data_IF_651103441274
#
_entry.id   IF_651103441274
#
_cell.length_a   1.000
_cell.length_b   1.000
_cell.length_c   1.000
_cell.angle_alpha   90.00
_cell.angle_beta   90.00
_cell.angle_gamma   90.00
#
_symmetry.space_group_name_H-M   'P 1'
#
loop_
_entity.id
_entity.type
_entity.pdbx_description
1 polymer ?
#
# COMPACT_ATOMS: atom_id res chain seq x y z
N UNK A 1 -7.25 -36.28 7.99
CA UNK A 1 -6.86 -34.89 8.05
C UNK A 1 -6.14 -34.60 6.61
N UNK A 2 -6.40 -34.96 5.54
CA UNK A 2 -6.31 -34.52 4.00
C UNK A 2 -8.03 -34.40 3.54
N UNK A 3 -9.01 -35.17 3.97
CA UNK A 3 -10.64 -34.93 3.39
C UNK A 3 -10.67 -34.04 4.33
N UNK A 4 -10.26 -33.35 5.80
CA UNK A 4 -11.09 -32.31 6.25
C UNK A 4 -10.52 -31.16 5.55
N UNK A 5 -9.42 -31.21 4.95
CA UNK A 5 -9.03 -30.29 4.26
C UNK A 5 -9.58 -29.65 3.07
N UNK A 6 -9.90 -30.61 1.99
CA UNK A 6 -10.44 -30.63 1.00
C UNK A 6 -11.94 -30.47 1.11
N UNK A 7 -12.78 -30.41 2.66
CA UNK A 7 -14.05 -29.98 2.77
C UNK A 7 -13.65 -28.77 2.98
N UNK A 8 -13.10 -28.18 3.27
CA UNK A 8 -12.82 -26.70 3.68
C UNK A 8 -12.68 -25.38 2.60
N UNK A 9 -11.92 -26.62 1.49
CA UNK A 9 -11.86 -25.76 0.08
C UNK A 9 -13.06 -25.45 -0.80
N UNK A 10 -13.64 -24.58 -0.27
CA UNK A 10 -14.89 -24.06 -1.37
C UNK A 10 -14.37 -23.58 -2.36
N UNK A 11 -14.67 -24.09 -3.92
CA UNK A 11 -14.57 -23.14 -5.12
C UNK A 11 -14.08 -21.68 -4.97
N UNK A 12 -14.49 -20.66 -4.23
CA UNK A 12 -14.41 -19.42 -3.91
C UNK A 12 -13.76 -19.16 -2.82
N UNK A 13 -13.10 -20.13 -2.12
CA UNK A 13 -11.56 -19.92 -1.08
C UNK A 13 -10.85 -20.16 -1.99
N UNK A 14 -10.99 -21.42 -2.90
CA UNK A 14 -9.74 -22.03 -3.90
C UNK A 14 -9.35 -21.07 -5.07
N UNK A 15 -10.35 -20.38 -5.84
CA UNK A 15 -10.32 -19.13 -6.70
C UNK A 15 -9.24 -17.81 -5.85
N UNK A 16 -9.76 -17.72 -4.38
CA UNK A 16 -9.34 -16.11 -4.27
C UNK A 16 -7.78 -16.74 -3.98
N UNK A 17 -7.38 -18.05 -3.43
CA UNK A 17 -6.02 -18.44 -2.96
C UNK A 17 -5.01 -18.59 -3.91
N UNK A 18 -5.99 -18.86 -5.21
CA UNK A 18 -5.13 -18.85 -6.48
C UNK A 18 -4.72 -17.54 -6.63
N UNK A 19 -5.75 -16.53 -6.63
CA UNK A 19 -5.64 -15.28 -6.92
C UNK A 19 -4.49 -14.48 -6.33
N UNK A 20 -4.66 -14.51 -5.34
CA UNK A 20 -3.09 -14.02 -4.48
C UNK A 20 -1.98 -14.33 -4.74
N UNK A 21 -1.56 -16.22 -4.76
CA UNK A 21 -0.50 -16.95 -5.12
C UNK A 21 -0.24 -16.36 -6.49
N UNK A 22 -0.92 -15.55 -7.53
CA UNK A 22 -0.53 -15.62 -8.94
C UNK A 22 -0.27 -13.89 -8.37
N UNK A 23 -0.75 -13.07 -7.68
CA UNK A 23 -0.67 -11.69 -7.37
C UNK A 23 0.89 -11.59 -7.06
N UNK A 24 1.11 -12.36 -5.87
CA UNK A 24 2.36 -12.25 -4.97
C UNK A 24 3.77 -13.33 -6.01
N UNK A 25 3.70 -14.24 -6.93
CA UNK A 25 4.02 -14.82 -7.44
C UNK A 25 4.54 -13.57 -8.80
N UNK A 26 3.75 -12.93 -9.39
CA UNK A 26 3.72 -12.02 -10.36
C UNK A 26 5.06 -10.83 -9.53
N UNK A 27 4.46 -10.48 -8.46
CA UNK A 27 5.31 -9.27 -7.49
C UNK A 27 6.46 -9.77 -7.01
N UNK A 28 6.86 -11.00 -6.87
CA UNK A 28 8.17 -11.81 -6.90
C UNK A 28 9.24 -11.46 -7.58
N UNK A 29 10.15 -10.57 -7.88
CA UNK A 29 11.04 -10.70 -8.91
C UNK A 29 12.43 -9.34 -8.10
N UNK A 30 13.17 -9.63 -8.62
CA UNK A 30 14.90 -8.93 -8.17
C UNK A 30 14.35 -7.74 -8.64
N UNK A 31 13.75 -6.45 -7.51
CA UNK A 31 13.49 -5.32 -7.67
C UNK A 31 14.87 -4.45 -8.21
N UNK A 32 15.04 -4.31 -9.05
CA UNK A 32 16.43 -3.43 -9.65
C UNK A 32 16.11 -1.64 -10.76
N UNK A 33 16.26 -0.86 -9.65
CA UNK A 33 15.64 0.43 -10.49
C UNK A 33 16.81 1.47 -10.21
N UNK A 34 16.84 2.47 -10.87
CA UNK A 34 18.44 3.56 -10.69
C UNK A 34 18.21 4.01 -9.63
N UNK A 35 16.82 4.59 -8.98
CA UNK A 35 16.51 5.00 -7.50
C UNK A 35 16.68 3.85 -6.16
N UNK A 36 16.95 3.09 -6.23
CA UNK A 36 16.99 1.86 -5.51
C UNK A 36 17.93 1.56 -4.57
N UNK A 37 18.99 2.19 -5.46
CA UNK A 37 20.31 2.51 -4.77
C UNK A 37 20.36 4.21 -3.68
N UNK A 38 19.71 5.14 -4.16
CA UNK A 38 19.57 6.48 -3.60
C UNK A 38 18.78 5.98 -1.84
N UNK A 39 17.74 5.17 -2.28
CA UNK A 39 17.07 4.91 -1.13
C UNK A 39 17.78 3.90 -0.09
N UNK A 40 18.73 2.68 -0.62
CA UNK A 40 19.21 2.01 0.19
C UNK A 40 20.29 2.82 1.18
N UNK A 41 21.06 3.53 0.08
CA UNK A 41 21.80 3.96 0.45
C UNK A 41 21.61 5.58 1.63
N UNK A 42 20.63 6.25 1.32
CA UNK A 42 19.94 6.86 2.17
C UNK A 42 19.35 6.37 3.95
N UNK A 43 19.15 5.24 3.62
CA UNK A 43 18.70 4.21 4.94
C UNK A 43 19.75 3.68 5.64
N UNK A 44 20.14 3.59 4.52
CA UNK A 44 21.89 3.27 5.51
C UNK A 44 22.69 4.22 6.25
N UNK A 45 22.78 5.18 5.80
CA UNK A 45 23.67 6.57 5.93
C UNK A 45 22.49 6.70 7.69
N UNK A 46 21.29 6.82 7.34
CA UNK A 46 20.63 6.86 8.82
C UNK A 46 20.82 6.02 9.50
N UNK A 47 20.46 4.77 9.50
CA UNK A 47 20.89 3.74 10.35
C UNK A 47 22.27 3.87 11.13
N UNK A 48 23.49 4.22 10.42
CA UNK A 48 25.22 4.62 10.66
C UNK A 48 24.98 5.68 11.58
N UNK A 49 24.45 6.71 11.25
CA UNK A 49 24.61 7.81 12.04
C UNK A 49 23.67 8.30 13.28
N UNK A 50 22.35 7.19 13.44
CA UNK A 50 21.76 7.22 14.34
C UNK A 50 20.90 8.74 14.35
N UNK A 51 20.59 9.22 12.95
CA UNK A 51 19.79 10.35 12.99
C UNK A 51 19.21 10.20 11.39
N UNK A 52 18.34 10.67 11.24
CA UNK A 52 17.33 11.17 9.49
C UNK A 52 18.42 11.88 9.31
N UNK A 53 18.50 11.41 8.02
CA UNK A 53 19.27 12.14 6.80
C UNK A 53 18.20 13.32 6.48
N UNK A 54 19.16 14.58 6.90
CA UNK A 54 18.14 16.07 6.62
C UNK A 54 19.05 16.82 5.43
N UNK A 55 20.22 16.42 4.84
CA UNK A 55 21.20 16.73 3.73
C UNK A 55 21.17 16.48 2.43
N UNK A 56 21.40 16.56 1.51
CA UNK A 56 21.80 16.22 0.17
C UNK A 56 23.13 15.47 0.29
N UNK A 57 23.41 14.34 0.43
CA UNK A 57 24.95 13.67 0.41
C UNK A 57 25.29 13.28 -1.29
N UNK A 58 24.39 12.92 -2.21
CA UNK A 58 24.41 12.31 -3.27
C UNK A 58 24.27 13.15 -4.86
N UNK A 59 23.55 14.87 -4.69
CA UNK A 59 23.59 14.91 -5.83
C UNK A 59 24.85 15.76 -5.89
N UNK A 60 25.47 15.73 -7.21
CA UNK A 60 26.47 16.37 -7.46
C UNK A 60 26.34 18.17 -7.50
N UNK A 61 25.20 18.53 -7.85
CA UNK A 61 24.52 19.59 -8.30
C UNK A 61 24.09 20.62 -7.02
N UNK A 62 23.58 19.78 -5.93
CA UNK A 62 23.09 20.16 -4.33
C UNK A 62 23.57 19.57 -3.11
N UNK A 63 24.88 19.18 -3.39
CA UNK A 63 25.88 18.23 -2.34
C UNK A 63 25.78 19.58 -0.99
N UNK A 64 25.29 18.79 0.34
CA UNK A 64 25.24 19.93 1.38
C UNK A 64 23.66 20.20 1.51
N UNK A 65 22.96 20.56 0.50
CA UNK A 65 21.70 21.21 0.61
C UNK A 65 20.80 20.57 1.63
N UNK A 66 19.94 21.48 1.94
CA UNK A 66 19.17 20.59 3.09
C UNK A 66 18.15 20.08 2.45
N UNK A 67 17.96 18.84 3.51
CA UNK A 67 17.12 17.68 2.65
C UNK A 67 15.05 17.54 3.34
N UNK A 68 14.37 17.39 3.44
CA UNK A 68 13.61 17.03 3.77
C UNK A 68 13.08 15.58 3.25
N UNK A 69 13.61 14.66 4.25
CA UNK A 69 13.43 12.83 3.39
C UNK A 69 12.29 12.95 4.41
N UNK A 70 11.37 12.69 3.42
CA UNK A 70 9.49 12.15 3.60
C UNK A 70 9.95 10.77 3.96
N UNK A 71 10.74 9.91 3.18
CA UNK A 71 10.64 8.58 3.39
C UNK A 71 11.51 7.76 3.95
N UNK A 72 12.16 8.69 5.29
CA UNK A 72 13.44 7.72 5.95
C UNK A 72 12.66 6.36 6.25
N UNK A 73 12.00 6.45 6.91
CA UNK A 73 11.44 5.13 7.97
C UNK A 73 11.50 4.20 6.56
N UNK A 74 10.79 4.39 5.53
CA UNK A 74 10.81 3.36 4.34
C UNK A 74 11.99 3.00 3.85
N UNK A 75 13.51 3.98 3.99
CA UNK A 75 14.41 3.99 3.28
C UNK A 75 15.35 2.74 4.56
N UNK A 76 15.35 3.16 5.50
CA UNK A 76 15.66 2.42 6.58
C UNK A 76 15.10 0.95 6.63
N UNK A 77 13.75 0.77 6.64
CA UNK A 77 13.35 -0.69 6.13
C UNK A 77 13.90 -1.50 5.07
N UNK A 78 14.04 -0.54 3.99
CA UNK A 78 14.65 -0.89 2.44
C UNK A 78 15.91 -1.42 2.83
N UNK A 79 16.90 -0.81 3.66
CA UNK A 79 18.10 -1.27 3.68
C UNK A 79 18.38 -2.34 4.92
N UNK A 80 17.77 -2.42 5.55
CA UNK A 80 17.61 -3.45 6.64
C UNK A 80 17.29 -5.03 5.81
N UNK A 81 16.18 -4.68 5.00
CA UNK A 81 15.60 -5.66 4.18
C UNK A 81 16.93 -6.29 3.31
N UNK A 82 17.67 -5.21 2.31
CA UNK A 82 18.88 -5.57 1.71
C UNK A 82 19.74 -6.21 2.33
N UNK A 83 20.13 -5.50 3.50
CA UNK A 83 21.25 -6.05 4.29
C UNK A 83 21.07 -7.66 4.76
N UNK A 84 20.21 -7.91 5.38
CA UNK A 84 19.90 -8.98 5.60
C UNK A 84 19.50 -10.00 5.21
N UNK A 85 19.61 -9.64 3.99
CA UNK A 85 18.35 -10.85 3.14
C UNK A 85 18.44 -10.10 1.21
N UNK A 86 19.45 -9.37 1.15
CA UNK A 86 19.93 -9.09 -0.52
C UNK A 86 18.61 -8.57 -1.34
N UNK A 87 18.55 -9.14 -2.72
CA UNK A 87 17.70 -8.82 -3.16
C UNK A 87 16.47 -9.51 -2.89
N UNK A 88 16.53 -10.88 -2.61
CA UNK A 88 15.60 -11.77 -1.71
C UNK A 88 14.63 -10.86 -0.59
N UNK A 89 15.12 -10.56 -0.06
CA UNK A 89 14.26 -9.00 0.93
C UNK A 89 13.46 -8.68 -0.13
N UNK A 90 14.30 -7.35 -0.75
CA UNK A 90 13.36 -6.71 -0.91
C UNK A 90 12.07 -7.26 -2.07
N UNK A 91 12.25 -8.42 -3.11
CA UNK A 91 11.43 -8.86 -3.69
C UNK A 91 10.31 -9.54 -2.90
N UNK A 92 10.65 -10.34 -1.36
CA UNK A 92 9.63 -10.41 -1.03
C UNK A 92 8.50 -9.33 -0.10
N UNK A 93 9.25 -8.50 0.61
CA UNK A 93 8.75 -7.33 1.12
C UNK A 93 8.09 -6.22 -0.13
N UNK A 94 8.45 -5.97 -1.48
CA UNK A 94 7.28 -6.07 -2.42
C UNK A 94 6.15 -6.51 -3.04
N UNK A 95 6.23 -7.83 -2.82
CA UNK A 95 5.62 -9.06 -2.98
C UNK A 95 4.63 -8.87 -1.95
N UNK A 96 4.77 -9.02 -0.58
CA UNK A 96 4.00 -9.12 0.62
C UNK A 96 2.98 -7.57 0.39
N UNK A 97 3.53 -6.47 0.48
CA UNK A 97 3.00 -5.24 0.15
C UNK A 97 2.36 -5.04 -0.59
N UNK A 98 2.52 -5.18 -2.25
CA UNK A 98 1.52 -5.69 -3.07
C UNK A 98 0.43 -6.47 -3.12
N UNK A 99 0.59 -7.07 -2.51
CA UNK A 99 -0.55 -8.78 -2.12
C UNK A 99 -1.58 -8.04 -1.10
N UNK A 100 -0.92 -7.46 0.14
CA UNK A 100 -1.28 -6.82 1.41
C UNK A 100 -2.56 -5.76 0.21
N UNK A 101 -1.47 -4.43 -0.52
CA UNK A 101 -2.65 -3.72 -0.53
C UNK A 101 -3.80 -3.91 -2.04
N UNK A 102 -3.62 -4.95 -2.88
CA UNK A 102 -4.69 -6.21 -3.12
C UNK A 102 -5.49 -6.53 -2.28
N UNK A 103 -5.70 -7.04 -1.49
CA UNK A 103 -6.05 -7.87 -0.54
C UNK A 103 -7.29 -6.92 0.44
N UNK A 104 -6.85 -5.25 0.48
CA UNK A 104 -7.44 -4.30 1.08
C UNK A 104 -8.59 -3.55 -0.42
N UNK A 105 -7.85 -3.95 -1.21
CA UNK A 105 -9.16 -3.43 -2.48
C UNK A 105 -9.71 -4.31 -2.81
N UNK A 106 -9.52 -6.17 -2.49
CA UNK A 106 -10.85 -6.95 -2.84
C UNK A 106 -11.65 -6.58 -1.57
N UNK A 107 -11.43 -6.58 -0.58
CA UNK A 107 -12.26 -6.41 0.54
C UNK A 107 -13.39 -5.56 0.42
N UNK A 108 -13.06 -4.62 -0.34
CA UNK A 108 -13.89 -3.50 -0.58
C UNK A 108 -14.94 -3.86 -2.12
N UNK A 109 -14.66 -4.76 -2.84
CA UNK A 109 -15.56 -5.15 -4.11
C UNK A 109 -16.53 -5.60 -3.68
N UNK A 110 -17.85 -5.53 -4.30
CA UNK A 110 -18.97 -6.32 -4.48
C UNK A 110 -18.91 -7.30 -5.84
N UNK A 111 -19.98 -7.89 -6.11
CA UNK A 111 -20.11 -8.84 -6.90
C UNK A 111 -19.51 -10.64 -6.92
N UNK A 112 -19.41 -11.33 -7.94
CA UNK A 112 -18.90 -12.63 -7.77
C UNK A 112 -17.34 -12.70 -7.59
N UNK A 113 -16.75 -14.21 -6.97
CA UNK A 113 -15.23 -14.27 -7.39
C UNK A 113 -14.38 -14.33 -8.19
N UNK A 114 -15.51 -14.62 -9.03
CA UNK A 114 -14.50 -14.35 -11.01
C UNK A 114 -14.33 -13.22 -11.51
N UNK A 115 -15.86 -12.10 -11.18
CA UNK A 115 -15.39 -10.78 -11.73
C UNK A 115 -14.71 -9.76 -10.90
N UNK A 116 -14.66 -10.27 -9.60
CA UNK A 116 -13.55 -9.76 -8.74
C UNK A 116 -12.04 -10.24 -8.72
N UNK A 117 -11.65 -11.33 -9.09
CA UNK A 117 -10.57 -11.92 -9.33
C UNK A 117 -9.93 -11.31 -10.95
N UNK A 118 -11.12 -11.13 -11.85
CA UNK A 118 -10.88 -10.84 -13.12
C UNK A 118 -10.34 -8.89 -12.69
N UNK A 119 -10.79 -8.21 -12.33
CA UNK A 119 -10.63 -6.56 -12.23
C UNK A 119 -9.19 -6.61 -11.51
N UNK A 120 -8.90 -8.12 -10.50
CA UNK A 120 -7.94 -7.72 -9.33
C UNK A 120 -6.62 -7.73 -10.45
N UNK A 121 -6.18 -9.37 -11.29
CA UNK A 121 -5.35 -9.34 -12.02
C UNK A 121 -5.60 -8.46 -13.12
N UNK A 122 -6.10 -7.58 -14.04
CA UNK A 122 -6.54 -6.80 -14.84
C UNK A 122 -5.78 -5.43 -14.22
N UNK A 123 -6.07 -5.11 -12.89
CA UNK A 123 -5.28 -3.92 -11.97
C UNK A 123 -3.87 -4.24 -11.82
N UNK A 124 -3.78 -5.55 -11.79
CA UNK A 124 -2.40 -6.51 -11.24
C UNK A 124 -1.52 -6.28 -13.06
N UNK A 125 -2.00 -7.10 -13.46
CA UNK A 125 -0.83 -6.66 -15.06
C UNK A 125 -0.39 -5.18 -15.49
N UNK A 126 -1.84 -4.17 -15.30
CA UNK A 126 -1.66 -2.70 -15.97
C UNK A 126 -0.25 -2.12 -14.42
N UNK A 127 -1.04 -2.21 -13.49
CA UNK A 127 0.07 -1.79 -12.20
C UNK A 127 1.50 -2.28 -12.04
N UNK A 128 1.60 -3.37 -12.57
CA UNK A 128 2.69 -4.12 -12.19
C UNK A 128 3.71 -3.30 -12.99
N UNK A 129 3.98 -2.94 -14.09
CA UNK A 129 4.86 -1.70 -14.82
C UNK A 129 5.91 -0.75 -14.00
N UNK A 130 4.77 -0.70 -12.27
CA UNK A 130 5.74 0.27 -11.67
C UNK A 130 5.44 -0.30 -10.03
N UNK A 131 5.65 -1.56 -9.84
CA UNK A 131 5.86 -2.06 -8.82
C UNK A 131 7.38 -2.65 -8.19
N UNK A 132 8.39 -1.61 -8.03
CA UNK A 132 10.01 -1.70 -7.63
C UNK A 132 9.81 -1.21 -5.74
N UNK A 133 10.97 -2.09 -5.71
CA UNK A 133 11.18 -1.62 -4.26
C UNK A 133 11.59 -0.28 -3.87
N UNK A 134 10.72 0.45 -3.83
CA UNK A 134 11.07 2.20 -3.81
C UNK A 134 9.83 2.26 -2.88
N UNK A 135 9.73 4.12 -1.50
CA UNK A 135 8.80 3.85 -0.55
C UNK A 135 7.80 4.06 -1.21
N UNK A 136 7.02 4.08 -2.80
CA UNK A 136 5.78 4.30 -3.04
C UNK A 136 5.10 2.79 -2.52
N UNK A 137 5.63 1.71 -2.55
CA UNK A 137 4.46 0.63 -2.61
C UNK A 137 3.88 0.82 -1.36
N UNK A 138 4.82 1.30 -0.38
CA UNK A 138 3.56 1.95 1.02
C UNK A 138 2.62 2.75 0.92
N UNK A 139 2.56 3.71 -0.17
CA UNK A 139 1.26 4.78 -0.18
C UNK A 139 0.78 3.83 -1.10
N UNK A 140 0.41 3.03 -2.34
CA UNK A 140 -0.32 2.02 -2.32
C UNK A 140 -0.73 1.36 -1.39
N UNK A 141 -0.32 0.53 -0.16
CA UNK A 141 -0.71 0.36 0.98
C UNK A 141 -1.39 1.01 1.59
N UNK A 142 -1.02 1.85 2.19
CA UNK A 142 -2.31 2.60 3.11
C UNK A 142 -3.04 3.52 2.08
N UNK A 143 -2.71 3.61 1.15
CA UNK A 143 -4.43 4.21 -0.16
C UNK A 143 -4.93 3.40 0.03
N UNK A 144 -5.20 2.30 0.12
CA UNK A 144 -6.11 0.69 0.14
C UNK A 144 -6.84 0.82 1.14
N UNK A 145 -5.72 0.93 2.31
CA UNK A 145 -6.49 1.07 3.88
C UNK A 145 -7.46 2.02 4.50
N UNK A 146 -6.77 3.68 3.87
CA UNK A 146 -7.51 4.51 3.61
C UNK A 146 -9.31 4.42 3.21
N UNK A 147 -9.30 4.01 1.92
CA UNK A 147 -10.16 3.19 1.26
C UNK A 147 -10.87 2.46 1.81
N UNK A 148 -10.61 1.28 1.88
CA UNK A 148 -11.18 -0.12 3.23
C UNK A 148 -11.53 0.51 4.28
N UNK A 149 -11.19 1.57 5.41
CA UNK A 149 -11.78 2.32 6.30
C UNK A 149 -12.92 3.17 5.99
N UNK A 150 -12.67 3.95 5.14
CA UNK A 150 -13.91 4.66 4.77
C UNK A 150 -15.06 3.73 3.62
N UNK A 151 -14.83 2.50 3.26
CA UNK A 151 -15.79 1.90 2.72
C UNK A 151 -15.91 1.11 4.63
N UNK A 152 -15.55 1.04 5.29
CA UNK A 152 -16.39 0.03 6.37
C UNK A 152 -17.15 1.06 7.22
N UNK A 153 -16.70 2.58 7.25
CA UNK A 153 -17.69 3.16 7.95
C UNK A 153 -18.78 3.73 6.67
N UNK A 154 -18.76 3.65 5.58
CA UNK A 154 -20.31 4.12 4.96
C UNK A 154 -20.87 2.63 4.60
N UNK A 155 -20.40 1.90 4.33
CA UNK A 155 -21.46 0.62 3.61
C UNK A 155 -21.87 -0.64 4.60
N UNK A 156 -20.51 -0.66 5.72
CA UNK A 156 -20.45 -1.48 6.97
C UNK A 156 -21.04 -0.97 7.85
N UNK A 157 -21.35 0.14 8.65
CA UNK A 157 -21.40 1.06 10.02
C UNK A 157 -20.56 0.91 10.73
N UNK A 158 -19.44 0.03 10.28
CA UNK A 158 -18.34 0.49 10.89
C UNK A 158 -17.48 1.43 11.42
N UNK A 159 -17.54 2.07 12.40
CA UNK A 159 -16.68 3.63 12.63
C UNK A 159 -15.11 3.09 13.30
N UNK A 160 -14.15 2.84 11.90
CA UNK A 160 -12.75 2.74 12.76
C UNK A 160 -12.25 4.16 12.31
N UNK A 161 -12.76 5.01 12.05
CA UNK A 161 -11.96 6.37 11.42
C UNK A 161 -11.27 6.47 12.59
N UNK A 162 -10.99 6.40 13.90
CA UNK A 162 -9.59 6.76 14.58
C UNK A 162 -8.33 6.05 14.48
N UNK A 163 -8.85 5.73 13.64
CA UNK A 163 -7.21 5.06 12.91
C UNK A 163 -6.83 5.94 11.91
N UNK A 164 -7.24 6.93 11.36
CA UNK A 164 -6.49 7.83 10.06
C UNK A 164 -5.76 8.36 10.62
N UNK A 165 -5.55 9.45 12.22
CA UNK A 165 -4.59 10.07 12.73
C UNK A 165 -3.19 9.25 12.50
N UNK A 166 -2.86 7.87 13.54
CA UNK A 166 -1.84 7.61 13.96
C UNK A 166 -1.09 6.82 12.21
N UNK A 167 -1.98 6.45 11.31
CA UNK A 167 -2.01 6.28 10.12
C UNK A 167 -1.28 6.98 9.06
N UNK A 168 -1.39 8.21 9.50
CA UNK A 168 -0.94 9.35 8.75
C UNK A 168 -0.11 9.66 9.23
N UNK A 169 0.04 10.07 10.38
CA UNK A 169 1.71 10.06 11.42
C UNK A 169 2.72 9.05 11.08
N UNK A 170 2.16 7.79 10.78
CA UNK A 170 3.07 6.50 9.79
C UNK A 170 3.31 7.15 8.34
N UNK A 171 2.17 7.50 7.45
CA UNK A 171 2.39 7.64 6.22
C UNK A 171 3.40 8.06 6.07
N UNK A 172 3.34 10.03 6.26
CA UNK A 172 4.23 10.60 6.26
C UNK A 172 5.67 10.72 6.38
N UNK A 173 5.90 9.69 7.40
CA UNK A 173 7.49 9.11 7.45
C UNK A 173 7.84 8.33 6.75
N UNK A 174 6.88 7.29 5.88
CA UNK A 174 7.15 6.69 4.79
C UNK A 174 7.29 7.14 3.59
N UNK A 175 6.20 7.84 3.17
CA UNK A 175 6.28 8.25 1.72
C UNK A 175 5.62 9.64 1.60
N UNK A 176 6.24 10.51 0.51
CA UNK A 176 5.18 11.96 0.15
C UNK A 176 3.66 11.88 -0.21
N UNK A 177 3.83 10.66 -0.68
CA UNK A 177 2.18 10.01 -1.60
C UNK A 177 1.01 9.93 0.01
N UNK A 178 1.02 10.59 0.67
CA UNK A 178 0.28 10.91 1.92
C UNK A 178 -0.56 11.50 1.55
N UNK A 179 -0.48 12.71 0.69
CA UNK A 179 -1.17 13.71 -0.06
C UNK A 179 -2.36 13.02 -0.37
N UNK A 180 -2.42 11.47 -1.43
CA UNK A 180 -3.19 11.08 -1.73
C UNK A 180 -4.34 10.70 -0.68
N UNK A 181 -3.82 10.62 0.28
CA UNK A 181 -4.82 10.28 1.45
C UNK A 181 -5.60 11.42 1.71
N UNK A 182 -5.36 12.25 1.92
CA UNK A 182 -5.93 13.40 1.84
C UNK A 182 -6.15 13.99 0.95
N UNK A 183 -6.67 13.75 -0.22
CA UNK A 183 -7.33 14.15 -1.43
C UNK A 183 -8.49 13.08 -1.63
N UNK A 184 -8.20 12.06 -0.92
CA UNK A 184 -9.81 10.69 -1.06
C UNK A 184 -10.76 11.54 0.14
N UNK A 185 -9.76 11.45 1.37
CA UNK A 185 -10.93 11.87 2.46
C UNK A 185 -11.74 13.43 2.29
N UNK A 186 -11.01 14.73 0.97
CA UNK A 186 -11.83 15.71 1.10
C UNK A 186 -12.90 15.19 -0.40
N UNK A 187 -12.34 14.43 -0.86
CA UNK A 187 -13.25 13.70 -2.40
C UNK A 187 -14.23 12.95 -1.62
N UNK A 188 -14.06 12.29 -0.22
CA UNK A 188 -15.20 11.23 0.32
C UNK A 188 -16.35 12.36 0.62
N UNK A 189 -15.75 13.58 1.80
CA UNK A 189 -16.37 14.77 2.34
C UNK A 189 -16.99 15.42 1.52
N UNK A 190 -16.97 15.86 0.39
CA UNK A 190 -17.26 16.37 -0.87
C UNK A 190 -18.81 15.95 -1.43
N UNK A 191 -18.66 14.65 -1.46
CA UNK A 191 -19.24 13.38 -1.91
C UNK A 191 -20.48 13.27 -1.00
N UNK A 192 -20.03 13.50 0.16
CA UNK A 192 -21.09 12.82 1.53
C UNK A 192 -21.56 14.51 1.43
N UNK A 193 -21.54 15.74 1.82
CA UNK A 193 -22.33 16.98 1.09
C UNK A 193 -22.67 16.90 0.06
N UNK A 194 -22.21 16.76 -0.86
CA UNK A 194 -23.32 16.95 -2.36
C UNK A 194 -24.33 16.20 -1.97
N UNK A 195 -24.20 14.12 -1.39
CA UNK A 195 -25.61 13.40 -1.50
C UNK A 195 -26.29 14.07 -0.77
N UNK A 196 -26.55 14.76 0.88
CA UNK A 196 -26.96 15.45 1.38
C UNK A 196 -27.71 16.64 0.91
N UNK A 197 -27.00 17.45 -0.15
CA UNK A 197 -27.62 18.15 -0.72
C UNK A 197 -28.65 18.18 -1.72
N UNK A 198 -28.29 17.49 -2.27
CA UNK A 198 -28.98 17.00 -3.42
C UNK A 198 -30.13 15.96 -2.80
N UNK A 199 -30.08 15.87 -2.02
CA UNK A 199 -31.12 14.50 -1.37
C UNK A 199 -31.51 13.20 -1.97
N UNK A 200 -30.27 13.12 -2.65
CA UNK A 200 -30.38 11.91 -3.73
C UNK A 200 -30.31 10.47 -3.22
N UNK A 201 -30.48 10.78 -1.54
CA UNK A 201 -30.55 9.37 -0.70
C UNK A 201 -31.63 9.75 -0.03
N UNK A 202 -32.21 8.80 0.25
CA UNK A 202 -33.49 9.21 1.40
C UNK A 202 -32.44 8.50 2.35
N UNK A 203 -32.43 9.33 3.83
CA UNK A 203 -32.07 8.88 4.90
C UNK A 203 -32.51 7.63 5.38
N UNK A 204 -31.87 6.18 5.16
CA UNK A 204 -32.15 4.75 5.41
C UNK A 204 -32.41 4.79 7.75
N UNK A 205 -33.72 5.59 7.30
CA UNK A 205 -33.91 4.69 8.74
C UNK A 205 -33.92 5.69 9.71
N UNK A 206 -34.96 6.21 10.56
CA UNK A 206 -35.27 5.96 11.65
C UNK A 206 -35.59 4.40 11.97
#
# INVERSE_FOLDING_TARGET
MVQRLLLWLDTRRLATAILFVAVFAMAVRAPADSDTWWHLKAGQVTVERGRILQEDLFSHTRYGSPWINHSWLSQVVLYWLFDHFSYAGLGLWMAAVVMAAFAFVYLQMEGDVFTRAFIVVLAAATSGVIWVARPQLFSFLLTAVVAYLLYLFKWRGVNRLWLLPPLFILWVNLHAGYALGFIILLGFVAGEVLNNLLALVPSAGS
#
